data_IF_196983978076
#
_entry.id   IF_196983978076
#
_cell.length_a   1.000
_cell.length_b   1.000
_cell.length_c   1.000
_cell.angle_alpha   90.00
_cell.angle_beta   90.00
_cell.angle_gamma   90.00
#
_symmetry.space_group_name_H-M   'P 1'
#
loop_
_entity.id
_entity.type
_entity.pdbx_description
1 polymer ?
#
# COMPACT_ATOMS: atom_id res chain seq x y z
N UNK A 1 -17.03 -13.07 21.47
CA UNK A 1 -16.76 -14.46 21.08
C UNK A 1 -16.09 -14.50 19.69
N UNK A 2 -14.69 -15.12 19.16
CA UNK A 2 -14.40 -15.40 18.18
C UNK A 2 -14.52 -16.87 17.26
N UNK A 3 -14.64 -16.90 16.90
CA UNK A 3 -14.64 -18.39 16.36
C UNK A 3 -13.86 -18.53 15.33
N UNK A 4 -12.89 -19.51 15.39
CA UNK A 4 -11.94 -20.36 14.32
C UNK A 4 -12.44 -21.27 14.41
N UNK A 5 -12.48 -21.45 12.59
CA UNK A 5 -12.67 -22.56 11.86
C UNK A 5 -11.79 -22.66 10.94
N UNK A 6 -11.21 -23.97 11.15
CA UNK A 6 -10.76 -24.59 10.31
C UNK A 6 -11.36 -25.56 8.66
N UNK A 7 -10.84 -24.27 7.94
CA UNK A 7 -11.64 -24.68 6.17
C UNK A 7 -10.50 -25.02 5.52
N UNK A 8 -10.20 -26.58 4.89
CA UNK A 8 -9.62 -27.40 4.35
C UNK A 8 -9.47 -26.23 2.85
N UNK A 9 -8.36 -26.67 2.42
CA UNK A 9 -7.85 -25.44 1.30
C UNK A 9 -8.07 -26.90 -0.14
N UNK A 10 -9.37 -26.66 -0.92
CA UNK A 10 -9.34 -27.23 -2.10
C UNK A 10 -8.78 -26.63 -3.42
N UNK A 11 -7.68 -27.20 -3.77
CA UNK A 11 -7.13 -26.83 -4.73
C UNK A 11 -8.15 -26.68 -6.11
N UNK A 12 -7.73 -25.86 -6.58
CA UNK A 12 -9.14 -25.11 -7.98
C UNK A 12 -8.12 -25.03 -8.97
N UNK A 13 -8.50 -25.75 -10.21
CA UNK A 13 -7.86 -25.46 -11.35
C UNK A 13 -8.02 -24.09 -11.86
N UNK A 14 -7.10 -23.55 -11.04
CA UNK A 14 -7.05 -21.77 -11.65
C UNK A 14 -6.95 -21.80 -13.52
N UNK A 15 -7.80 -21.78 -14.11
CA UNK A 15 -7.89 -21.22 -15.97
C UNK A 15 -7.51 -20.21 -16.37
N UNK A 16 -7.27 -18.78 -15.21
CA UNK A 16 -7.39 -17.85 -15.30
C UNK A 16 -5.29 -16.83 -16.08
N UNK A 17 -5.17 -16.94 -16.47
CA UNK A 17 -3.95 -15.85 -16.84
C UNK A 17 -3.50 -15.02 -15.19
N UNK A 18 -2.03 -15.13 -15.15
CA UNK A 18 -1.33 -14.70 -14.04
C UNK A 18 -1.40 -13.31 -14.16
N UNK A 19 -1.47 -13.01 -13.09
CA UNK A 19 -1.82 -10.92 -12.61
C UNK A 19 -0.50 -10.36 -11.81
N UNK A 20 0.34 -9.60 -13.01
CA UNK A 20 1.77 -8.62 -11.64
C UNK A 20 0.96 -7.42 -11.42
N UNK A 21 1.06 -7.01 -10.53
CA UNK A 21 0.94 -5.84 -9.47
C UNK A 21 1.72 -5.08 -9.06
N UNK A 22 1.96 -4.11 -9.47
CA UNK A 22 2.65 -2.79 -9.45
C UNK A 22 2.66 -2.01 -8.31
N UNK A 23 3.31 -1.77 -6.95
CA UNK A 23 2.76 -0.86 -6.01
C UNK A 23 3.02 0.39 -5.97
N UNK A 24 2.52 1.43 -5.42
CA UNK A 24 2.80 2.85 -5.89
C UNK A 24 2.35 3.91 -4.87
N UNK A 25 2.79 4.51 -4.87
CA UNK A 25 2.52 6.20 -3.96
C UNK A 25 1.67 7.50 -5.07
N UNK A 26 1.69 7.16 -6.41
CA UNK A 26 0.81 7.62 -6.92
C UNK A 26 -0.68 6.89 -7.26
N UNK A 27 -0.96 6.00 -7.64
CA UNK A 27 -1.94 5.13 -7.60
C UNK A 27 -1.66 3.88 -6.26
N UNK A 28 -2.42 3.19 -5.84
CA UNK A 28 -1.85 2.38 -4.87
C UNK A 28 -1.48 1.15 -5.30
N UNK A 29 -2.02 0.44 -6.42
CA UNK A 29 -1.70 -0.58 -7.33
C UNK A 29 -2.00 -0.56 -8.63
N UNK A 30 -1.42 -1.13 -9.74
CA UNK A 30 -1.59 -1.36 -11.17
C UNK A 30 -1.40 -2.32 -11.70
N UNK A 31 -2.48 -3.30 -11.94
CA UNK A 31 -2.36 -4.75 -11.97
C UNK A 31 -2.41 -4.91 -13.74
N UNK A 32 -1.69 -5.66 -14.14
CA UNK A 32 -1.25 -6.40 -15.70
C UNK A 32 -3.15 -6.07 -16.00
N UNK A 33 -3.77 -7.32 -15.60
CA UNK A 33 -5.66 -7.92 -16.20
C UNK A 33 -6.77 -6.72 -16.01
N UNK A 34 -6.22 -5.67 -15.60
CA UNK A 34 -7.06 -3.85 -15.87
C UNK A 34 -6.94 -2.62 -16.39
N UNK A 35 -7.72 -2.24 -16.73
CA UNK A 35 -7.41 -0.99 -17.53
C UNK A 35 -7.25 0.23 -16.58
N UNK A 36 -7.76 -0.30 -15.25
CA UNK A 36 -8.19 0.83 -14.02
C UNK A 36 -7.64 0.87 -13.24
N UNK A 37 -6.81 1.40 -12.49
CA UNK A 37 -5.49 1.56 -11.50
C UNK A 37 -6.39 1.73 -10.03
N UNK A 38 -6.29 0.78 -8.91
CA UNK A 38 -6.73 1.33 -8.16
C UNK A 38 -6.13 2.53 -7.49
N UNK A 39 -6.40 3.36 -7.18
CA UNK A 39 -6.66 4.78 -6.56
C UNK A 39 -5.97 5.02 -5.15
N UNK A 40 -4.60 6.27 -4.78
CA UNK A 40 -4.42 5.84 -3.32
C UNK A 40 -5.11 6.54 -2.93
N UNK A 41 -6.32 5.41 -1.98
CA UNK A 41 -7.17 6.03 -0.78
C UNK A 41 -6.85 7.25 0.37
N UNK A 42 -5.60 7.34 0.33
CA UNK A 42 -5.12 8.49 1.35
C UNK A 42 -4.99 9.59 0.10
N UNK A 43 -5.80 10.22 -0.72
CA UNK A 43 -5.69 11.17 -1.45
C UNK A 43 -6.97 11.84 -1.91
N UNK A 44 -8.00 11.11 -0.86
CA UNK A 44 -9.48 11.27 -1.46
C UNK A 44 -9.76 12.68 -0.11
N UNK A 45 -10.69 13.14 -0.19
CA UNK A 45 -11.51 14.33 0.37
C UNK A 45 -11.96 14.09 1.83
N UNK A 46 -12.09 12.26 2.04
CA UNK A 46 -12.71 11.93 3.35
C UNK A 46 -11.51 11.94 4.30
N UNK A 47 -10.14 11.15 3.63
CA UNK A 47 -9.24 10.58 4.46
C UNK A 47 -8.14 12.25 4.54
N UNK A 48 -8.36 13.25 4.21
CA UNK A 48 -7.71 14.42 3.74
C UNK A 48 -8.72 15.15 4.77
N UNK A 49 -9.44 15.19 4.83
CA UNK A 49 -10.52 16.00 5.82
C UNK A 49 -9.78 15.19 7.58
N UNK A 50 -10.03 14.27 7.39
CA UNK A 50 -9.55 13.28 8.82
C UNK A 50 -8.09 13.12 9.23
N UNK A 51 -7.49 13.37 7.96
CA UNK A 51 -5.84 13.39 8.53
C UNK A 51 -5.82 15.16 9.13
N UNK A 52 -6.39 16.06 8.34
CA UNK A 52 -6.29 17.60 9.12
C UNK A 52 -6.99 18.07 10.48
N UNK A 53 -7.92 17.09 10.96
CA UNK A 53 -8.28 16.87 11.64
C UNK A 53 -8.09 16.20 12.94
N UNK A 54 -7.31 15.01 12.41
CA UNK A 54 -6.16 14.24 13.59
C UNK A 54 -5.14 15.63 13.53
N UNK A 55 -4.39 16.14 12.86
CA UNK A 55 -3.39 16.94 13.17
C UNK A 55 -4.11 18.02 14.28
N UNK A 56 -4.93 19.18 13.72
CA UNK A 56 -5.26 19.66 14.92
C UNK A 56 -5.67 19.15 16.03
N UNK A 57 -6.27 17.74 16.43
CA UNK A 57 -6.50 17.34 17.60
C UNK A 57 -4.67 17.04 18.54
N UNK A 58 -3.99 16.38 17.17
CA UNK A 58 -2.63 16.12 18.00
C UNK A 58 -1.92 17.50 18.49
N UNK A 59 -1.80 19.13 17.91
CA UNK A 59 -1.30 19.67 18.06
C UNK A 59 -2.39 20.24 19.39
N UNK A 60 -3.44 19.80 19.45
CA UNK A 60 -3.78 20.62 20.56
C UNK A 60 -3.62 19.42 22.22
N UNK A 61 -3.53 18.32 21.62
CA UNK A 61 -2.54 17.46 22.69
C UNK A 61 -1.35 17.83 23.21
N UNK A 62 -0.36 17.81 22.26
CA UNK A 62 1.04 18.24 22.61
C UNK A 62 0.43 19.86 23.24
N UNK A 63 -0.07 20.87 23.14
CA UNK A 63 -0.35 22.05 23.67
C UNK A 63 -0.34 21.97 25.60
N UNK A 64 -1.71 20.91 25.40
CA UNK A 64 -1.77 20.73 26.76
C UNK A 64 -1.08 19.84 27.83
N UNK A 65 -0.09 18.91 26.79
CA UNK A 65 1.06 18.53 27.67
C UNK A 65 2.23 19.81 28.22
N UNK A 66 2.07 20.65 27.90
CA UNK A 66 3.39 22.40 27.85
C UNK A 66 2.78 22.90 28.71
N UNK A 67 1.30 23.29 28.90
CA UNK A 67 0.19 23.59 30.22
C UNK A 67 0.80 22.65 31.14
N UNK A 68 0.18 21.55 31.45
CA UNK A 68 0.61 20.63 32.35
C UNK A 68 1.76 20.65 33.02
N UNK A 69 3.27 21.18 32.12
CA UNK A 69 4.76 21.38 32.30
C UNK A 69 4.19 22.43 33.18
N UNK A 70 3.54 23.63 32.65
CA UNK A 70 3.54 25.22 33.51
C UNK A 70 3.19 25.04 34.67
N UNK A 71 1.77 24.66 34.75
CA UNK A 71 1.22 23.95 36.20
C UNK A 71 2.01 23.29 37.20
N UNK A 72 2.29 22.35 36.53
CA UNK A 72 3.75 21.26 37.64
C UNK A 72 5.00 22.20 38.17
N UNK A 73 4.74 23.20 37.36
CA UNK A 73 5.97 23.99 37.97
C UNK A 73 5.42 25.60 38.41
N UNK A 74 4.23 25.71 38.71
CA UNK A 74 2.91 26.55 39.54
C UNK A 74 3.33 28.02 39.08
N UNK A 75 3.29 27.48 37.63
CA UNK A 75 3.01 28.84 36.62
C UNK A 75 1.61 28.81 36.14
N UNK A 76 1.39 30.14 34.81
CA UNK A 76 0.05 30.09 34.19
C UNK A 76 -0.68 29.02 33.74
N UNK A 77 -0.39 27.80 33.67
CA UNK A 77 -0.74 26.67 33.27
C UNK A 77 -2.14 26.40 33.77
N UNK A 78 -2.64 26.00 32.75
CA UNK A 78 -4.53 25.81 33.18
C UNK A 78 -4.83 23.63 32.94
N UNK A 79 -3.96 23.11 32.36
CA UNK A 79 -4.35 22.03 31.74
C UNK A 79 -3.96 20.72 32.96
N UNK A 80 -5.33 20.03 33.11
CA UNK A 80 -5.15 18.65 34.23
C UNK A 80 -4.55 17.83 33.44
N UNK A 81 -4.22 16.56 34.37
CA UNK A 81 -4.07 15.13 33.39
C UNK A 81 -5.37 14.36 33.39
N UNK A 82 -6.46 14.62 33.43
CA UNK A 82 -7.97 14.39 32.94
C UNK A 82 -8.36 15.09 31.65
N UNK A 83 -8.03 15.99 31.63
CA UNK A 83 -7.99 17.03 30.72
C UNK A 83 -7.20 16.29 29.21
N UNK A 84 -5.69 15.94 29.39
CA UNK A 84 -4.90 15.36 28.69
C UNK A 84 -5.61 14.01 27.99
N UNK A 85 -6.11 12.88 29.33
CA UNK A 85 -6.40 11.86 29.01
C UNK A 85 -7.54 12.18 28.09
N UNK A 86 -8.97 12.97 28.27
CA UNK A 86 -9.80 13.32 27.63
C UNK A 86 -9.12 13.56 25.89
N UNK A 87 -8.06 14.23 25.91
CA UNK A 87 -8.10 14.92 24.55
C UNK A 87 -6.88 13.37 23.72
N UNK A 88 -6.34 12.52 24.44
CA UNK A 88 -5.50 10.98 23.88
C UNK A 88 -6.63 10.27 23.42
N UNK A 89 -8.03 9.94 23.77
CA UNK A 89 -8.90 9.45 23.75
C UNK A 89 -9.45 9.74 22.09
N UNK A 90 -9.67 11.45 22.25
CA UNK A 90 -9.84 12.11 20.75
C UNK A 90 -8.78 11.40 19.90
N UNK A 91 -7.94 11.51 19.80
CA UNK A 91 -6.88 11.46 18.89
C UNK A 91 -6.77 9.88 18.23
N UNK A 92 -6.80 9.05 19.63
CA UNK A 92 -7.15 7.41 19.42
C UNK A 92 -8.35 7.35 18.41
N UNK A 93 -9.54 7.61 18.91
CA UNK A 93 -10.54 7.36 17.70
C UNK A 93 -10.63 8.04 16.52
N UNK A 94 -9.75 8.87 16.47
CA UNK A 94 -9.57 9.58 14.98
C UNK A 94 -8.20 8.57 13.92
N UNK A 95 -7.51 7.96 14.98
CA UNK A 95 -6.10 7.04 14.58
C UNK A 95 -6.94 5.52 13.98
N UNK A 96 -7.73 5.72 14.85
CA UNK A 96 -8.74 3.84 14.53
C UNK A 96 -9.71 4.23 13.64
N UNK A 97 -10.45 5.31 13.18
CA UNK A 97 -10.56 5.50 12.24
C UNK A 97 -10.38 5.69 10.83
N UNK A 98 -9.19 6.55 10.60
CA UNK A 98 -8.19 6.38 9.46
C UNK A 98 -7.76 4.90 9.21
N UNK A 99 -6.85 4.23 9.99
CA UNK A 99 -6.58 2.61 10.15
C UNK A 99 -7.74 1.59 9.56
N UNK A 100 -9.05 1.62 10.05
CA UNK A 100 -10.34 1.09 9.52
C UNK A 100 -10.72 1.18 8.43
N UNK A 101 -10.82 2.63 7.59
CA UNK A 101 -10.40 2.93 6.18
C UNK A 101 -9.74 2.69 5.51
N UNK A 102 -8.19 2.72 5.95
CA UNK A 102 -7.27 1.80 4.79
C UNK A 102 -7.68 0.51 4.97
N UNK A 103 -7.38 -0.56 6.16
CA UNK A 103 -7.40 -1.56 6.29
C UNK A 103 -8.77 -2.27 5.53
N UNK A 104 -9.81 -1.86 5.38
CA UNK A 104 -11.44 -1.68 4.41
C UNK A 104 -10.88 -2.13 2.96
N UNK A 105 -9.71 -0.54 2.56
CA UNK A 105 -9.55 -0.06 1.49
C UNK A 105 -9.03 -1.81 1.11
N UNK A 106 -7.60 -2.05 1.50
CA UNK A 106 -7.02 -3.28 1.01
C UNK A 106 -7.12 -4.72 1.05
N UNK A 107 -8.46 -4.91 2.19
CA UNK A 107 -9.44 -5.88 2.00
C UNK A 107 -10.09 -6.02 0.77
N UNK A 108 -10.73 -4.60 0.13
CA UNK A 108 -11.68 -4.68 -1.10
C UNK A 108 -10.16 -4.78 -2.25
N UNK A 109 -9.09 -4.11 -2.44
CA UNK A 109 -8.15 -4.59 -3.07
C UNK A 109 -8.09 -6.01 -3.28
N UNK A 110 -7.51 -6.27 -2.54
CA UNK A 110 -7.38 -8.30 -2.31
C UNK A 110 -8.39 -8.88 -2.58
N UNK A 111 -9.43 -8.88 -2.54
CA UNK A 111 -10.69 -9.44 -2.35
C UNK A 111 -10.82 -9.53 -3.88
N UNK A 112 -10.54 -7.79 -4.42
CA UNK A 112 -10.59 -7.77 -6.09
C UNK A 112 -10.00 -8.66 -6.78
N UNK A 113 -8.63 -8.63 -6.53
CA UNK A 113 -7.32 -9.00 -7.33
C UNK A 113 -7.50 -10.82 -7.21
N UNK A 114 -7.97 -11.43 -6.56
CA UNK A 114 -8.30 -12.64 -6.04
C UNK A 114 -9.58 -12.82 -6.49
N UNK A 115 -10.49 -12.51 -6.95
CA UNK A 115 -11.74 -12.77 -7.61
C UNK A 115 -11.95 -13.64 -8.93
N UNK A 116 -11.32 -13.46 -9.26
CA UNK A 116 -10.61 -14.51 -10.21
C UNK A 116 -10.22 -15.90 -10.55
N UNK A 117 -9.63 -16.16 -9.19
CA UNK A 117 -8.50 -17.13 -8.80
C UNK A 117 -7.80 -17.36 -9.99
N UNK A 118 -6.45 -16.18 -10.37
CA UNK A 118 -5.51 -16.43 -11.18
C UNK A 118 -4.68 -17.70 -10.98
N UNK A 119 -4.19 -18.02 -11.87
CA UNK A 119 -2.82 -19.04 -11.53
C UNK A 119 -2.04 -18.65 -10.61
N UNK A 120 -0.95 -17.70 -10.77
CA UNK A 120 -0.85 -16.73 -9.83
C UNK A 120 -0.90 -15.04 -9.77
N UNK A 121 -0.29 -14.77 -8.97
CA UNK A 121 -0.49 -13.10 -8.74
C UNK A 121 1.64 -13.10 -8.18
N UNK A 122 1.98 -11.49 -9.55
CA UNK A 122 3.37 -11.27 -9.17
C UNK A 122 3.45 -9.79 -8.47
N UNK A 123 4.37 -9.71 -7.77
CA UNK A 123 4.81 -8.55 -6.96
C UNK A 123 5.93 -8.55 -6.81
N UNK A 124 6.07 -6.91 -6.20
CA UNK A 124 7.77 -6.92 -6.42
C UNK A 124 7.97 -6.34 -4.86
N UNK A 125 9.52 -7.23 -4.63
CA UNK A 125 9.87 -7.03 -2.93
C UNK A 125 10.01 -5.38 -3.27
N UNK A 126 9.26 -5.23 -2.19
CA UNK A 126 9.39 -3.36 -2.10
C UNK A 126 10.53 -3.32 -0.59
N UNK A 127 11.11 -2.53 -0.54
CA UNK A 127 12.47 -1.75 0.26
C UNK A 127 11.55 -0.83 1.02
N UNK A 128 10.96 -1.80 1.76
CA UNK A 128 9.95 -0.23 2.77
C UNK A 128 10.79 0.46 3.38
N UNK A 129 11.69 -0.27 4.37
CA UNK A 129 12.73 0.33 5.00
C UNK A 129 13.28 1.43 4.46
N UNK A 130 13.61 1.22 3.46
CA UNK A 130 14.66 2.41 2.82
C UNK A 130 13.71 3.33 2.08
N UNK A 131 12.48 3.20 1.72
CA UNK A 131 11.07 3.71 1.35
C UNK A 131 11.20 4.82 2.66
N UNK A 132 10.98 4.71 3.65
CA UNK A 132 10.87 5.27 5.25
C UNK A 132 11.84 6.15 5.48
N UNK A 133 13.00 5.70 5.16
CA UNK A 133 14.28 6.73 5.36
C UNK A 133 14.48 8.29 4.03
N UNK A 134 13.75 8.02 3.49
CA UNK A 134 13.11 9.27 2.68
C UNK A 134 12.52 10.61 3.31
N UNK A 135 12.45 11.19 4.01
CA UNK A 135 11.46 12.18 5.11
C UNK A 135 10.08 12.66 3.80
N UNK A 136 10.65 12.82 2.83
CA UNK A 136 9.87 13.57 1.40
C UNK A 136 8.72 12.44 1.25
N UNK A 137 9.04 11.32 1.26
CA UNK A 137 8.00 9.96 0.82
C UNK A 137 7.32 9.22 2.36
N UNK A 138 8.33 9.47 3.25
CA UNK A 138 7.89 7.99 4.14
C UNK A 138 6.16 8.40 4.88
N UNK A 139 6.18 9.54 4.93
CA UNK A 139 4.66 9.53 5.86
C UNK A 139 3.57 8.92 4.52
N UNK A 140 3.91 9.24 3.15
CA UNK A 140 2.59 8.42 2.13
C UNK A 140 2.93 7.31 2.01
N UNK A 141 4.13 6.36 2.40
CA UNK A 141 4.78 5.11 2.34
C UNK A 141 3.58 4.46 3.19
N UNK A 142 4.10 5.17 4.82
CA UNK A 142 3.39 4.47 6.10
C UNK A 142 2.13 4.39 5.72
N UNK A 143 1.56 5.53 4.79
CA UNK A 143 0.22 5.40 4.57
C UNK A 143 -0.80 4.44 4.03
N UNK A 144 -0.07 4.07 2.67
CA UNK A 144 -0.09 2.82 1.94
C UNK A 144 -0.34 1.83 2.41
N UNK A 145 0.64 1.42 3.65
CA UNK A 145 0.30 0.25 4.54
C UNK A 145 0.82 -0.75 3.33
N UNK A 146 0.92 -0.53 2.34
CA UNK A 146 2.26 -2.04 1.74
C UNK A 146 2.50 -3.31 1.95
N UNK A 147 2.84 -3.21 3.51
CA UNK A 147 3.29 -4.23 4.13
C UNK A 147 1.85 -4.92 4.60
N UNK A 148 1.08 -4.41 5.05
CA UNK A 148 -0.39 -5.10 5.45
C UNK A 148 -1.17 -5.64 3.93
N UNK A 149 -0.69 -4.63 2.83
CA UNK A 149 -1.27 -5.18 1.83
C UNK A 149 -0.19 -6.77 1.57
N UNK A 150 0.46 -6.66 1.24
CA UNK A 150 1.86 -7.96 1.32
C UNK A 150 1.04 -9.00 1.97
N UNK A 151 0.70 -8.81 3.24
CA UNK A 151 0.16 -9.62 4.08
C UNK A 151 -1.29 -10.82 3.86
N UNK A 152 -1.88 -9.51 3.45
CA UNK A 152 -3.38 -9.99 3.38
C UNK A 152 -3.44 -10.47 2.11
N UNK A 153 -2.76 -10.53 1.31
CA UNK A 153 -2.46 -11.10 -0.21
C UNK A 153 -2.06 -12.25 -0.10
N UNK A 154 -1.32 -12.52 0.63
CA UNK A 154 -0.39 -14.05 0.93
C UNK A 154 -1.17 -14.78 1.44
N UNK A 155 -2.05 -14.11 2.82
CA UNK A 155 -3.04 -14.92 3.58
C UNK A 155 -4.25 -15.56 2.49
N UNK A 156 -4.72 -14.79 1.30
CA UNK A 156 -6.08 -14.69 0.89
C UNK A 156 -5.34 -15.92 -0.08
N UNK A 157 -4.17 -15.47 -0.89
CA UNK A 157 -3.72 -16.66 -1.88
C UNK A 157 -3.21 -17.78 -1.34
N UNK A 158 -2.92 -18.03 -0.08
CA UNK A 158 -2.51 -19.30 0.60
C UNK A 158 -4.53 -19.77 0.43
N UNK A 159 -5.08 -19.37 1.09
CA UNK A 159 -6.56 -19.93 1.44
C UNK A 159 -7.36 -19.94 -0.28
N UNK A 160 -6.52 -19.88 -1.03
CA UNK A 160 -7.49 -20.11 -2.23
C UNK A 160 -6.48 -20.88 -3.28
N UNK A 161 -5.41 -21.79 -3.32
CA UNK A 161 -4.00 -22.32 -3.87
C UNK A 161 -3.87 -21.09 -5.30
N UNK A 162 -3.71 -20.17 -4.79
CA UNK A 162 -3.10 -19.03 -5.78
C UNK A 162 -1.62 -18.95 -5.18
N UNK A 163 -0.47 -18.92 -6.24
CA UNK A 163 0.69 -18.77 -6.13
C UNK A 163 1.16 -17.37 -6.00
N UNK A 164 1.68 -16.86 -5.08
CA UNK A 164 1.86 -15.36 -4.81
C UNK A 164 3.40 -15.08 -4.68
N UNK A 165 3.83 -14.62 -6.13
CA UNK A 165 5.79 -14.65 -6.40
C UNK A 165 5.64 -13.06 -6.36
N UNK A 166 7.11 -13.36 -5.77
CA UNK A 166 7.78 -12.29 -5.17
C UNK A 166 9.09 -11.92 -6.12
N UNK A 167 8.97 -10.70 -6.55
CA UNK A 167 10.24 -10.69 -7.64
C UNK A 167 11.16 -9.74 -7.03
N UNK A 168 12.75 -9.85 -6.82
CA UNK A 168 13.57 -8.99 -6.76
C UNK A 168 13.31 -7.74 -6.88
N UNK A 169 13.47 -6.93 -5.85
CA UNK A 169 13.91 -5.72 -5.98
C UNK A 169 14.33 -4.65 -7.46
N UNK A 170 15.26 -5.41 -7.60
CA UNK A 170 16.07 -4.98 -8.42
C UNK A 170 16.00 -5.44 -9.97
N UNK A 171 14.78 -6.54 -10.01
CA UNK A 171 14.23 -6.76 -11.09
C UNK A 171 13.84 -5.40 -12.16
N UNK A 172 13.87 -5.28 -13.30
CA UNK A 172 13.82 -3.73 -14.06
C UNK A 172 12.53 -3.69 -14.49
N UNK A 173 11.27 -4.41 -13.76
CA UNK A 173 9.83 -4.13 -14.13
C UNK A 173 9.76 -2.85 -14.91
N UNK A 174 9.73 -1.16 -14.57
CA UNK A 174 9.49 -0.41 -15.47
C UNK A 174 10.56 0.17 -16.53
N UNK A 175 11.77 -0.97 -16.72
CA UNK A 175 12.27 -0.25 -17.42
C UNK A 175 12.72 -1.65 -18.94
N UNK A 176 12.16 -2.90 -18.22
CA UNK A 176 12.11 -3.47 -19.35
C UNK A 176 10.67 -3.36 -20.41
N UNK A 177 11.01 -3.83 -21.71
CA UNK A 177 10.12 -3.70 -22.17
C UNK A 177 9.48 -5.02 -22.76
N UNK A 178 7.90 -4.77 -22.25
CA UNK A 178 6.99 -6.18 -21.68
C UNK A 178 6.64 -6.45 -23.42
N UNK A 179 7.30 -6.09 -24.53
CA UNK A 179 6.58 -6.15 -26.04
C UNK A 179 7.94 -7.18 -26.61
N UNK A 180 9.00 -6.28 -26.39
CA UNK A 180 10.51 -6.74 -27.06
C UNK A 180 11.31 -7.08 -25.97
N UNK A 181 11.14 -7.11 -25.28
CA UNK A 181 12.59 -7.40 -23.37
C UNK A 181 13.92 -6.66 -23.38
N UNK A 182 13.73 -5.61 -24.54
CA UNK A 182 15.19 -4.73 -24.18
C UNK A 182 14.68 -3.74 -23.07
N UNK A 183 16.41 -3.99 -22.09
CA UNK A 183 15.70 -2.86 -20.79
C UNK A 183 16.78 -1.28 -21.32
N UNK A 184 15.38 -0.60 -20.85
CA UNK A 184 15.85 0.98 -20.78
C UNK A 184 16.67 1.24 -20.22
N UNK A 185 17.90 1.29 -19.87
CA UNK A 185 18.83 2.59 -18.73
C UNK A 185 18.68 3.53 -18.92
N UNK A 186 17.79 4.40 -20.03
CA UNK A 186 17.76 5.92 -19.29
C UNK A 186 16.77 6.04 -19.01
N UNK A 187 15.61 5.37 -18.62
CA UNK A 187 14.50 5.72 -18.24
C UNK A 187 14.54 6.54 -16.74
N UNK A 188 13.47 7.54 -16.98
CA UNK A 188 14.08 8.84 -15.35
C UNK A 188 12.38 8.06 -14.94
N UNK A 189 12.57 8.45 -13.08
CA UNK A 189 11.22 8.35 -12.74
C UNK A 189 10.36 9.47 -13.09
N UNK A 190 10.54 10.81 -13.90
CA UNK A 190 9.78 11.95 -14.21
C UNK A 190 8.79 11.12 -15.50
N UNK A 191 9.52 10.01 -16.09
CA UNK A 191 8.87 9.64 -17.51
C UNK A 191 7.58 8.87 -17.06
N UNK A 192 6.23 9.02 -17.49
CA UNK A 192 5.10 8.64 -16.83
C UNK A 192 4.51 7.70 -18.21
N UNK A 193 5.23 7.92 -19.30
CA UNK A 193 4.93 6.66 -20.55
C UNK A 193 6.13 5.98 -20.99
N UNK A 194 6.19 4.81 -21.04
CA UNK A 194 7.19 3.87 -21.37
C UNK A 194 7.02 4.09 -23.30
N UNK A 195 8.52 4.23 -23.76
CA UNK A 195 8.64 4.79 -25.22
C UNK A 195 9.70 3.55 -25.93
N UNK A 196 9.29 2.56 -26.43
CA UNK A 196 10.41 1.41 -26.98
C UNK A 196 10.96 1.93 -28.07
N UNK A 197 12.09 1.53 -28.61
CA UNK A 197 12.86 2.01 -30.17
C UNK A 197 11.69 1.28 -30.88
N UNK A 198 11.29 0.28 -30.51
CA UNK A 198 10.03 -0.54 -31.70
C UNK A 198 8.98 -0.43 -31.33
N UNK A 199 8.64 0.67 -31.01
CA UNK A 199 6.89 1.24 -31.68
C UNK A 199 5.91 1.02 -30.11
N UNK A 200 6.19 0.23 -29.34
CA UNK A 200 5.65 -0.21 -28.13
C UNK A 200 5.47 0.94 -27.37
N UNK A 201 4.43 1.60 -26.84
CA UNK A 201 4.28 2.81 -25.93
C UNK A 201 3.34 2.81 -25.29
N UNK A 202 3.11 2.82 -23.67
CA UNK A 202 2.41 2.66 -22.52
C UNK A 202 3.17 3.09 -21.75
N UNK A 203 1.37 3.47 -20.29
CA UNK A 203 1.36 3.70 -19.39
C UNK A 203 3.12 3.19 -18.53
N UNK A 204 4.02 4.02 -17.87
CA UNK A 204 5.41 2.69 -17.93
C UNK A 204 4.34 2.21 -16.61
N UNK A 205 4.19 2.47 -14.94
CA UNK A 205 3.58 1.53 -15.04
C UNK A 205 2.35 0.18 -15.01
N UNK A 206 2.41 0.57 -15.85
CA UNK A 206 1.08 -0.42 -16.79
C UNK A 206 1.81 -1.07 -17.37
N UNK A 207 3.39 -1.14 -18.30
CA UNK A 207 4.77 -2.24 -18.71
C UNK A 207 5.12 -2.28 -17.04
N UNK A 208 5.43 -2.00 -16.31
CA UNK A 208 5.84 -2.61 -15.36
C UNK A 208 5.35 -3.75 -14.58
N UNK A 209 3.53 -3.95 -14.32
CA UNK A 209 2.71 -5.04 -14.26
C UNK A 209 3.02 -5.70 -15.03
N UNK A 210 2.77 -5.46 -16.57
CA UNK A 210 3.01 -7.01 -17.57
C UNK A 210 4.20 -7.34 -17.85
N UNK A 211 5.60 -6.81 -17.15
CA UNK A 211 6.61 -7.28 -16.78
C UNK A 211 6.31 -7.93 -15.44
N UNK A 212 5.83 -7.72 -14.32
CA UNK A 212 5.91 -8.22 -13.12
C UNK A 212 5.09 -9.67 -13.19
N UNK A 213 3.80 -10.02 -14.34
CA UNK A 213 3.33 -10.77 -14.74
C UNK A 213 4.25 -11.86 -15.45
N UNK A 214 5.07 -11.51 -16.28
CA UNK A 214 6.01 -12.55 -17.03
C UNK A 214 7.43 -12.86 -16.09
N UNK A 215 7.36 -12.30 -15.43
CA UNK A 215 8.66 -12.46 -14.41
C UNK A 215 9.00 -14.27 -14.63
N UNK A 216 10.22 -14.58 -15.07
CA UNK A 216 10.95 -15.70 -14.87
C UNK A 216 11.36 -16.51 -13.61
N UNK A 217 11.87 -15.60 -12.65
CA UNK A 217 12.68 -15.45 -11.94
C UNK A 217 11.93 -14.71 -10.32
N UNK A 218 11.58 -15.31 -9.13
CA UNK A 218 11.39 -15.04 -8.17
C UNK A 218 10.88 -15.78 -7.20
N UNK A 219 10.69 -15.53 -6.25
CA UNK A 219 10.00 -16.76 -5.17
C UNK A 219 9.09 -16.97 -4.36
N UNK A 220 8.33 -18.03 -4.00
CA UNK A 220 7.18 -18.30 -3.52
C UNK A 220 7.14 -17.42 -2.16
N UNK A 221 5.85 -16.50 -2.18
CA UNK A 221 5.85 -15.57 -0.85
C UNK A 221 5.40 -16.77 0.61
#
# INVERSE_FOLDING_TARGET
>A
MSVIIDTEITPQKNTYQGIGIDLGIKDFAICSNLDKTYKNINKTQRVKKLEKKLLRKQRKLSRKYESLKLRNKKEKGKATRQNIQKQIVKVQILHQRLTNIRTDYINKVVSSVVRNKPQYITIEDLNLTGLMKNKHLSKAVVQQKFYEFRNKLTNKCHALGIELRIVDRFYPSSKLCHSCGFIKKDLKLKDRIYRCSYGYVEDRDYNASLNLRDAKIYKIA
#
